data_IF_818141765873
#
_entry.id   IF_818141765873
#
_cell.length_a   1.000
_cell.length_b   1.000
_cell.length_c   1.000
_cell.angle_alpha   90.00
_cell.angle_beta   90.00
_cell.angle_gamma   90.00
#
_symmetry.space_group_name_H-M   'P 1'
#
loop_
_entity.id
_entity.type
_entity.pdbx_description
1 polymer ?
#
# COMPACT_ATOMS: atom_id res chain seq x y z
N UNK A 1 -32.40 -16.74 22.98
CA UNK A 1 -31.78 -15.13 22.91
C UNK A 1 -32.91 -13.95 22.78
N UNK A 2 -33.22 -13.06 23.49
CA UNK A 2 -33.67 -12.20 23.96
C UNK A 2 -33.47 -11.15 23.32
N UNK A 3 -34.26 -10.92 22.18
CA UNK A 3 -33.55 -9.89 20.89
C UNK A 3 -33.87 -8.55 21.24
N UNK A 4 -32.86 -7.68 21.78
CA UNK A 4 -33.61 -6.18 22.13
C UNK A 4 -32.73 -4.97 21.15
N UNK A 5 -33.67 -4.16 21.03
CA UNK A 5 -33.14 -3.05 20.22
C UNK A 5 -32.34 -2.25 21.12
N UNK A 6 -31.24 -1.83 20.65
CA UNK A 6 -30.86 -0.51 20.64
C UNK A 6 -30.47 0.85 19.72
N UNK A 7 -30.98 1.87 20.80
CA UNK A 7 -30.96 2.80 19.61
C UNK A 7 -29.34 3.55 19.63
N UNK A 8 -29.30 3.61 18.54
CA UNK A 8 -27.76 4.41 18.38
C UNK A 8 -27.85 5.72 18.24
N UNK A 9 -27.04 6.37 19.35
CA UNK A 9 -26.16 7.71 18.84
C UNK A 9 -26.05 8.69 17.40
N UNK A 10 -26.33 9.65 17.33
CA UNK A 10 -25.76 10.02 15.87
C UNK A 10 -24.22 10.50 16.08
N UNK A 11 -23.22 10.05 15.35
CA UNK A 11 -21.95 10.41 15.75
C UNK A 11 -21.82 12.08 15.15
N UNK A 12 -21.23 12.71 15.82
CA UNK A 12 -20.45 14.06 15.95
C UNK A 12 -19.83 13.88 14.40
N UNK A 13 -20.40 15.57 14.13
CA UNK A 13 -19.69 15.79 12.60
C UNK A 13 -18.36 16.12 12.76
N UNK A 14 -17.70 15.14 11.63
CA UNK A 14 -16.01 15.90 11.41
C UNK A 14 -15.61 17.06 11.33
N UNK A 15 -14.78 17.83 11.60
CA UNK A 15 -14.55 19.46 11.86
C UNK A 15 -13.62 19.76 10.71
N UNK A 16 -13.50 19.11 9.64
CA UNK A 16 -12.64 19.44 8.37
C UNK A 16 -13.22 18.18 7.10
N UNK A 17 -14.04 17.45 7.20
CA UNK A 17 -13.89 16.15 6.64
C UNK A 17 -13.70 16.36 4.77
N UNK A 18 -13.33 15.19 4.36
CA UNK A 18 -13.28 15.15 2.98
C UNK A 18 -14.65 14.85 2.37
N UNK A 19 -14.98 14.82 0.90
CA UNK A 19 -16.44 14.76 0.69
C UNK A 19 -16.89 13.53 1.03
N UNK A 20 -16.00 12.32 0.84
CA UNK A 20 -16.22 10.87 1.32
C UNK A 20 -16.45 10.99 2.86
N UNK A 21 -16.07 11.22 3.97
CA UNK A 21 -16.19 11.59 4.83
C UNK A 21 -17.58 12.02 5.44
N UNK A 22 -17.20 13.35 4.60
CA UNK A 22 -18.96 13.79 4.95
C UNK A 22 -20.18 13.46 4.08
N UNK A 23 -19.78 12.19 3.39
CA UNK A 23 -20.88 11.20 2.73
C UNK A 23 -21.26 10.30 4.11
N UNK A 24 -20.29 9.59 4.46
CA UNK A 24 -20.74 8.37 5.61
C UNK A 24 -21.41 9.32 6.59
N UNK A 25 -20.92 10.00 6.78
CA UNK A 25 -21.04 10.79 8.50
C UNK A 25 -22.81 10.91 7.96
N UNK A 26 -23.26 11.94 6.83
CA UNK A 26 -24.84 11.52 6.32
C UNK A 26 -25.37 10.24 6.42
N UNK A 27 -24.73 9.27 6.05
CA UNK A 27 -26.00 8.07 5.66
C UNK A 27 -25.39 7.44 7.21
N UNK A 28 -24.59 8.04 8.23
CA UNK A 28 -24.97 7.45 9.53
C UNK A 28 -26.00 7.84 10.34
N UNK A 29 -26.36 9.06 10.00
CA UNK A 29 -27.59 10.14 10.54
C UNK A 29 -28.47 9.83 9.70
N UNK A 30 -28.81 8.85 8.61
CA UNK A 30 -29.86 9.12 8.08
C UNK A 30 -30.26 7.60 8.33
N UNK A 31 -29.25 6.59 8.61
CA UNK A 31 -29.61 5.23 8.81
C UNK A 31 -29.94 5.01 10.18
N UNK A 32 -29.54 6.01 10.98
CA UNK A 32 -29.95 6.27 12.94
C UNK A 32 -31.52 6.48 13.27
N UNK A 33 -31.72 7.87 12.54
CA UNK A 33 -33.04 8.22 12.08
C UNK A 33 -33.94 7.10 11.22
N UNK A 34 -33.70 6.19 10.24
CA UNK A 34 -34.40 5.57 9.85
C UNK A 34 -34.80 4.56 10.54
N UNK A 35 -33.63 3.98 11.50
CA UNK A 35 -34.18 2.53 12.25
C UNK A 35 -34.41 3.02 13.56
N UNK A 36 -34.16 4.04 14.43
CA UNK A 36 -35.12 4.66 15.39
C UNK A 36 -36.49 5.00 14.95
N UNK A 37 -36.79 5.29 14.05
CA UNK A 37 -38.39 5.90 13.71
C UNK A 37 -38.91 3.96 13.44
N UNK A 38 -38.22 3.53 12.68
CA UNK A 38 -39.02 2.29 12.40
C UNK A 38 -38.88 1.58 13.84
N UNK A 39 -38.42 1.37 14.86
CA UNK A 39 -38.10 0.89 16.00
C UNK A 39 -39.56 1.48 16.83
N UNK A 40 -39.80 2.45 16.74
CA UNK A 40 -40.46 3.00 17.42
C UNK A 40 -42.29 3.04 16.53
N UNK A 41 -42.19 2.72 15.35
CA UNK A 41 -43.57 2.87 14.51
C UNK A 41 -43.75 1.00 14.88
N UNK A 42 -42.39 0.14 15.05
CA UNK A 42 -42.82 -1.46 15.18
C UNK A 42 -43.15 -1.94 17.03
N UNK A 43 -43.06 -0.28 17.56
CA UNK A 43 -43.58 -0.20 19.21
C UNK A 43 -45.13 -0.21 19.47
N UNK A 44 -45.41 0.38 18.34
CA UNK A 44 -47.08 0.36 18.26
C UNK A 44 -47.83 -0.67 17.30
N UNK A 45 -46.66 -1.55 17.05
CA UNK A 45 -47.49 -2.78 16.05
C UNK A 45 -46.83 -4.38 16.87
N UNK A 46 -48.06 -4.80 16.96
CA UNK A 46 -47.64 -6.71 18.20
C UNK A 46 -46.62 -7.21 16.26
N UNK A 47 -45.33 -7.19 16.78
CA UNK A 47 -44.84 -7.75 15.66
C UNK A 47 -44.20 -8.83 16.12
N UNK A 48 -43.71 -9.93 14.61
CA UNK A 48 -43.83 -11.34 15.68
C UNK A 48 -41.82 -11.16 15.95
N UNK A 49 -41.67 -12.97 16.95
CA UNK A 49 -39.88 -12.71 17.00
C UNK A 49 -39.60 -12.85 15.80
N UNK A 50 -39.28 -13.23 14.54
CA UNK A 50 -38.96 -13.28 13.26
C UNK A 50 -38.79 -12.00 13.02
N UNK A 51 -39.71 -11.06 12.92
CA UNK A 51 -39.71 -9.53 12.84
C UNK A 51 -39.01 -8.59 13.13
N UNK A 52 -38.95 -9.06 14.61
CA UNK A 52 -38.03 -8.04 15.29
C UNK A 52 -36.15 -8.55 15.17
N UNK A 53 -36.24 -9.40 15.30
CA UNK A 53 -35.00 -10.01 14.85
C UNK A 53 -34.25 -9.87 13.57
N UNK A 54 -35.33 -9.98 12.39
CA UNK A 54 -34.74 -9.04 10.81
C UNK A 54 -34.35 -7.52 11.05
N UNK A 55 -35.37 -6.97 11.95
CA UNK A 55 -35.23 -5.27 12.21
C UNK A 55 -34.15 -4.78 12.78
N UNK A 56 -33.68 -5.96 13.98
CA UNK A 56 -32.16 -5.69 15.02
C UNK A 56 -31.60 -6.22 13.83
N UNK A 57 -31.41 -7.01 13.07
CA UNK A 57 -29.82 -7.59 12.52
C UNK A 57 -29.96 -6.65 11.18
N UNK A 58 -30.92 -5.94 10.43
CA UNK A 58 -30.90 -4.95 9.60
C UNK A 58 -30.18 -3.30 10.00
N UNK A 59 -30.52 -2.97 11.28
CA UNK A 59 -29.12 -2.34 11.64
C UNK A 59 -28.35 -2.33 11.92
N UNK A 60 -28.04 -3.60 12.64
CA UNK A 60 -26.97 -3.69 13.20
C UNK A 60 -25.73 -4.09 11.69
N UNK A 61 -26.14 -4.80 10.61
CA UNK A 61 -25.74 -4.85 9.13
C UNK A 61 -25.31 -3.15 8.73
N UNK A 62 -26.39 -2.64 8.86
CA UNK A 62 -26.11 -1.30 7.76
C UNK A 62 -25.20 -0.49 9.20
N UNK A 63 -25.06 -0.42 10.27
CA UNK A 63 -24.26 0.54 11.18
C UNK A 63 -22.98 -0.14 10.95
N UNK A 64 -22.51 -1.84 10.94
CA UNK A 64 -21.53 -1.95 11.29
C UNK A 64 -20.57 -1.43 9.45
N UNK A 65 -21.42 -1.91 8.67
CA UNK A 65 -21.06 -1.42 7.11
C UNK A 65 -20.14 -0.31 7.03
N UNK A 66 -21.08 0.96 7.78
CA UNK A 66 -21.41 2.27 7.54
C UNK A 66 -19.64 2.70 8.71
N UNK A 67 -19.36 1.65 10.04
CA UNK A 67 -18.34 1.72 10.66
C UNK A 67 -17.23 1.28 9.86
N UNK A 68 -17.54 0.60 9.07
CA UNK A 68 -16.34 0.05 8.60
C UNK A 68 -15.68 1.03 7.72
N UNK A 69 -16.55 1.83 6.44
CA UNK A 69 -16.00 2.47 5.74
C UNK A 69 -15.41 3.76 6.21
N UNK A 70 -15.92 4.01 7.71
CA UNK A 70 -15.68 5.08 8.38
C UNK A 70 -13.67 4.61 8.30
N UNK A 71 -13.45 3.47 9.47
CA UNK A 71 -12.62 2.85 9.41
C UNK A 71 -11.57 3.37 8.54
N UNK A 72 -12.04 2.25 7.37
CA UNK A 72 -11.11 2.19 5.64
C UNK A 72 -10.10 3.77 5.72
N UNK A 73 -11.31 5.01 5.83
CA UNK A 73 -10.80 6.11 5.72
C UNK A 73 -9.61 6.61 6.36
N UNK A 74 -10.45 6.49 8.20
CA UNK A 74 -9.54 7.11 8.91
C UNK A 74 -8.24 6.12 9.06
N UNK A 75 -8.28 5.08 8.46
CA UNK A 75 -7.01 3.95 8.11
C UNK A 75 -5.85 4.90 7.21
N UNK A 76 -6.50 5.05 5.86
CA UNK A 76 -5.97 5.78 4.99
C UNK A 76 -5.02 6.94 5.23
N UNK A 77 -5.92 7.66 6.36
CA UNK A 77 -5.45 9.13 6.46
C UNK A 77 -4.29 8.94 7.21
N UNK A 78 -4.20 7.93 8.48
CA UNK A 78 -3.30 7.87 9.18
C UNK A 78 -1.55 7.20 8.75
N UNK A 79 -2.06 6.14 7.49
CA UNK A 79 -1.33 5.85 6.95
C UNK A 79 -0.46 6.86 5.80
N UNK A 80 -1.42 7.76 5.24
CA UNK A 80 -0.74 8.82 4.82
C UNK A 80 0.24 9.90 5.41
N UNK A 81 -0.74 10.41 6.56
CA UNK A 81 0.21 11.30 7.21
C UNK A 81 1.57 10.86 7.91
N UNK A 82 1.69 8.88 7.91
CA UNK A 82 2.63 8.64 8.67
C UNK A 82 4.00 8.45 7.63
N UNK A 83 3.29 8.39 6.08
CA UNK A 83 4.33 8.75 5.27
C UNK A 83 4.50 10.09 4.64
N UNK A 84 3.91 11.15 5.53
CA UNK A 84 4.54 12.50 5.11
C UNK A 84 5.66 13.09 6.57
N UNK A 85 5.39 12.21 7.17
CA UNK A 85 6.28 12.25 8.73
C UNK A 85 7.39 11.27 8.11
N UNK A 86 7.23 10.37 7.87
CA UNK A 86 8.81 9.66 7.26
C UNK A 86 9.32 10.13 5.93
N UNK A 87 8.71 10.84 4.89
CA UNK A 87 9.27 11.72 4.29
C UNK A 87 10.21 12.84 4.68
N UNK A 88 9.35 13.45 5.67
CA UNK A 88 9.81 14.23 6.66
C UNK A 88 11.01 14.75 7.41
N UNK A 89 10.95 13.22 7.97
CA UNK A 89 12.25 13.14 9.01
C UNK A 89 13.37 12.05 7.63
N UNK A 90 12.97 12.03 6.70
CA UNK A 90 14.36 11.30 5.73
C UNK A 90 14.71 12.81 5.22
N UNK A 91 14.52 13.63 5.19
CA UNK A 91 14.85 14.60 4.40
C UNK A 91 15.92 15.56 5.29
N UNK A 92 15.56 15.26 6.83
CA UNK A 92 16.72 15.45 7.78
C UNK A 92 18.08 14.62 8.18
N UNK A 93 17.55 13.51 7.61
CA UNK A 93 18.72 12.57 8.15
C UNK A 93 19.66 12.76 7.29
N UNK A 94 20.95 12.63 7.41
CA UNK A 94 21.97 12.25 6.65
C UNK A 94 22.21 10.76 5.50
N UNK A 95 22.97 11.14 4.93
CA UNK A 95 23.19 9.73 4.35
C UNK A 95 23.82 8.54 4.92
N UNK A 96 24.04 8.62 6.09
CA UNK A 96 24.75 7.17 6.89
C UNK A 96 23.63 6.61 7.27
N UNK A 97 22.72 7.80 8.40
CA UNK A 97 21.21 7.41 8.84
C UNK A 97 20.49 6.78 7.58
N UNK A 98 20.16 7.21 6.71
CA UNK A 98 19.62 6.73 5.46
C UNK A 98 20.03 5.00 5.16
N UNK A 99 21.59 5.53 4.87
CA UNK A 99 21.96 4.06 4.47
C UNK A 99 22.07 2.57 5.73
N UNK A 100 21.91 3.37 6.98
CA UNK A 100 21.81 2.18 7.97
C UNK A 100 19.93 1.79 8.07
N UNK A 101 19.37 2.42 7.27
CA UNK A 101 17.70 2.36 7.27
C UNK A 101 17.43 0.97 7.50
N UNK A 102 16.67 0.04 8.18
CA UNK A 102 15.84 -1.29 8.46
C UNK A 102 14.66 -1.21 7.06
N UNK A 103 15.24 -2.58 6.17
CA UNK A 103 14.10 -2.64 4.99
C UNK A 103 13.77 -3.98 4.89
N UNK A 104 14.32 -4.60 6.01
CA UNK A 104 13.67 -6.15 6.29
C UNK A 104 13.57 -5.60 8.16
N UNK A 105 12.00 -6.66 8.46
CA UNK A 105 10.95 -7.42 7.42
C UNK A 105 10.29 -6.07 6.83
N UNK A 106 9.82 -6.24 5.41
CA UNK A 106 9.53 -5.34 4.80
C UNK A 106 8.48 -4.55 5.03
N UNK A 107 7.54 -4.46 5.97
CA UNK A 107 6.24 -3.77 6.52
C UNK A 107 5.97 -2.28 6.34
N UNK A 108 6.87 -1.94 6.48
CA UNK A 108 6.93 -0.37 6.35
C UNK A 108 6.74 -0.57 5.12
N UNK A 109 7.73 -0.59 3.82
CA UNK A 109 7.49 -0.46 2.63
C UNK A 109 5.72 -1.09 2.04
N UNK A 110 5.33 -2.27 2.37
CA UNK A 110 3.53 -2.45 2.35
C UNK A 110 2.76 -1.34 2.68
N UNK A 111 3.22 -1.12 4.16
CA UNK A 111 2.36 0.30 4.59
C UNK A 111 2.44 1.67 3.72
N UNK A 112 3.39 1.89 3.15
CA UNK A 112 3.98 3.36 2.48
C UNK A 112 3.58 3.30 1.09
N UNK A 113 3.39 1.56 0.67
CA UNK A 113 2.74 1.43 -0.91
C UNK A 113 1.29 1.91 -0.48
N UNK A 114 0.68 1.00 0.33
CA UNK A 114 -0.68 1.28 0.74
C UNK A 114 -1.34 2.90 1.04
N UNK A 115 -0.22 3.60 1.58
CA UNK A 115 -0.62 4.97 1.95
C UNK A 115 -1.01 5.86 0.43
N UNK A 116 -0.11 5.15 -0.44
CA UNK A 116 -0.08 6.09 -1.69
C UNK A 116 -0.78 5.39 -2.38
N UNK A 117 -2.68 4.55 -2.28
CA UNK A 117 -3.67 4.55 -2.76
C UNK A 117 -2.91 2.85 -3.71
N UNK A 118 -1.84 2.18 -3.55
CA UNK A 118 -1.44 0.70 -4.00
C UNK A 118 -1.84 -0.48 -2.72
N UNK A 119 -2.51 -0.83 -2.82
CA UNK A 119 -3.04 -1.64 -1.74
C UNK A 119 -2.76 -2.92 -2.05
N UNK A 120 -2.24 -4.23 -1.66
CA UNK A 120 -1.39 -5.55 -1.24
C UNK A 120 -2.72 -6.00 -2.56
N UNK A 121 -2.35 -6.32 -3.66
CA UNK A 121 -2.83 -6.94 -4.60
C UNK A 121 -3.68 -8.59 -4.25
N UNK A 122 -3.08 -9.18 -3.46
CA UNK A 122 -3.32 -10.39 -2.74
C UNK A 122 -2.49 -11.30 -1.98
N UNK A 123 -3.02 -11.93 -0.98
CA UNK A 123 -2.15 -12.87 -0.01
C UNK A 123 -1.17 -12.97 -0.32
N UNK A 124 -1.06 -13.13 -2.03
CA UNK A 124 0.08 -13.98 -2.46
C UNK A 124 1.37 -13.38 -3.38
N UNK A 125 1.12 -11.59 -2.90
CA UNK A 125 2.36 -10.94 -3.15
C UNK A 125 3.12 -10.59 -2.12
N UNK A 126 4.11 -10.30 -2.21
CA UNK A 126 4.79 -9.31 -1.03
C UNK A 126 5.90 -8.17 -1.55
N UNK A 127 5.44 -7.03 -0.65
CA UNK A 127 6.38 -5.64 -1.24
C UNK A 127 8.31 -6.05 -1.75
N UNK A 128 8.49 -5.55 -2.47
CA UNK A 128 9.96 -5.56 -3.47
C UNK A 128 10.54 -4.11 -3.52
N UNK A 129 11.92 -4.07 -3.10
CA UNK A 129 12.12 -2.98 -3.07
C UNK A 129 13.08 -2.63 -4.29
N UNK A 130 12.94 -2.11 -5.33
CA UNK A 130 13.23 -1.36 -6.57
C UNK A 130 15.03 -1.68 -6.83
N UNK A 131 15.63 -0.53 -5.84
CA UNK A 131 16.77 -0.26 -5.55
C UNK A 131 16.97 -1.52 -3.73
N UNK A 132 17.73 -2.44 -3.87
CA UNK A 132 17.18 -3.16 -2.73
C UNK A 132 18.23 -2.67 -1.94
N UNK A 133 18.39 -3.26 -0.61
CA UNK A 133 19.58 -2.60 0.26
C UNK A 133 20.57 -3.37 0.41
N UNK A 134 21.64 -4.17 0.95
CA UNK A 134 23.25 -3.95 0.64
C UNK A 134 23.03 -5.10 -0.68
N UNK A 135 21.75 -6.17 -1.14
CA UNK A 135 22.09 -7.44 -1.95
C UNK A 135 22.83 -8.24 -2.01
N UNK A 136 23.02 -8.75 -2.80
CA UNK A 136 24.04 -10.39 -2.93
C UNK A 136 25.32 -9.85 -3.76
N UNK A 137 25.28 -9.19 -4.74
CA UNK A 137 26.07 -9.90 -5.98
C UNK A 137 26.69 -8.12 -6.48
N UNK A 138 26.03 -7.50 -6.55
CA UNK A 138 26.61 -5.76 -6.99
C UNK A 138 26.55 -5.07 -5.58
N UNK A 139 27.61 -5.42 -4.16
CA UNK A 139 27.18 -4.78 -3.32
C UNK A 139 27.83 -3.74 -3.41
N UNK A 140 28.84 -3.11 -4.05
CA UNK A 140 29.31 -2.06 -3.60
C UNK A 140 28.83 -0.88 -4.78
N UNK A 141 28.23 -1.28 -6.02
CA UNK A 141 27.79 -0.44 -6.89
C UNK A 141 26.04 -0.30 -6.52
N UNK A 142 25.78 -0.50 -5.50
CA UNK A 142 24.53 -1.03 -5.30
C UNK A 142 24.25 -0.02 -4.12
N UNK A 143 25.80 0.34 -3.19
CA UNK A 143 25.92 0.97 -2.12
C UNK A 143 25.78 2.25 -3.04
N UNK A 144 26.54 2.60 -3.51
CA UNK A 144 26.22 3.88 -4.67
C UNK A 144 25.05 4.32 -4.99
N UNK A 145 24.13 3.71 -5.49
CA UNK A 145 22.87 3.72 -6.32
C UNK A 145 22.15 3.83 -4.95
N UNK A 146 22.31 3.15 -3.57
CA UNK A 146 21.54 3.34 -2.47
C UNK A 146 21.57 4.83 -2.19
N UNK A 147 23.42 5.18 -1.81
CA UNK A 147 23.85 7.03 -1.60
C UNK A 147 22.68 7.45 -2.53
N UNK A 148 22.67 7.69 -3.97
CA UNK A 148 22.32 8.67 -5.03
C UNK A 148 20.90 8.18 -4.17
N UNK A 149 20.11 7.70 -3.86
CA UNK A 149 18.46 7.37 -3.64
C UNK A 149 18.24 8.20 -2.36
N UNK A 150 19.21 8.23 -1.62
CA UNK A 150 19.12 8.89 -0.26
C UNK A 150 19.45 10.50 -0.41
N UNK A 151 20.66 10.87 -1.16
CA UNK A 151 21.30 12.05 -1.95
C UNK A 151 19.57 12.48 -2.33
N UNK A 152 18.89 12.58 -2.29
CA UNK A 152 17.35 13.09 -2.92
C UNK A 152 16.28 12.76 -1.92
N UNK A 153 16.29 12.62 -0.46
CA UNK A 153 15.47 12.94 0.52
C UNK A 153 14.36 11.68 0.05
N UNK A 154 14.90 10.23 -0.14
CA UNK A 154 14.40 9.57 -0.77
C UNK A 154 14.87 8.29 0.16
N UNK A 155 13.72 7.62 1.23
CA UNK A 155 14.21 6.77 1.59
C UNK A 155 13.97 5.21 1.82
N UNK A 156 14.63 4.20 2.15
CA UNK A 156 15.28 2.65 1.24
C UNK A 156 13.39 2.08 1.00
N UNK A 157 12.54 2.55 2.60
CA UNK A 157 11.38 2.05 2.20
C UNK A 157 9.96 3.13 1.75
N UNK A 158 10.52 4.02 0.76
CA UNK A 158 9.68 4.93 0.33
C UNK A 158 9.10 4.14 -0.65
N UNK A 159 7.72 4.47 -1.00
CA UNK A 159 6.72 3.74 -1.79
C UNK A 159 7.32 4.42 -3.40
N UNK A 160 7.89 5.32 -3.79
CA UNK A 160 8.29 5.23 -4.87
C UNK A 160 9.98 4.30 -5.08
N UNK A 161 10.29 3.71 -4.10
CA UNK A 161 11.38 2.48 -3.92
C UNK A 161 10.64 1.16 -3.95
N UNK A 162 9.08 1.28 -4.30
CA UNK A 162 8.09 0.31 -3.56
C UNK A 162 7.52 -0.61 -4.86
N UNK A 163 7.22 -1.53 -5.04
CA UNK A 163 6.75 -2.13 -5.88
C UNK A 163 5.97 -3.85 -5.55
N UNK A 164 4.62 -4.14 -5.62
CA UNK A 164 3.79 -5.24 -5.03
C UNK A 164 4.56 -6.62 -6.77
N UNK A 165 5.32 -7.73 -6.00
CA UNK A 165 5.24 -8.62 -6.58
C UNK A 165 4.78 -10.04 -6.36
N UNK A 166 4.24 -10.79 -7.19
CA UNK A 166 3.70 -12.52 -6.70
C UNK A 166 4.95 -13.13 -6.04
N UNK A 167 5.11 -13.22 -4.60
CA UNK A 167 5.77 -13.99 -3.65
C UNK A 167 6.84 -14.97 -4.47
N UNK A 168 6.02 -15.95 -5.03
CA UNK A 168 6.76 -16.73 -5.62
C UNK A 168 6.28 -17.25 -7.62
N UNK A 169 7.00 -17.67 -7.91
CA UNK A 169 6.55 -18.52 -9.64
C UNK A 169 5.47 -18.71 -9.90
N UNK A 170 5.00 -19.43 -8.76
CA UNK A 170 3.27 -20.30 -8.91
C UNK A 170 2.70 -19.14 -8.54
N UNK A 171 2.75 -17.99 -8.29
CA UNK A 171 2.08 -16.90 -8.67
C UNK A 171 1.78 -16.09 -9.49
N UNK A 172 2.22 -16.28 -9.71
CA UNK A 172 2.65 -15.13 -11.16
C UNK A 172 1.20 -15.75 -12.37
N UNK A 173 1.23 -14.66 -13.28
CA UNK A 173 -0.44 -14.85 -14.35
C UNK A 173 -1.22 -13.69 -13.43
N UNK A 174 -1.09 -14.07 -12.48
CA UNK A 174 -1.97 -12.68 -11.86
C UNK A 174 -2.74 -12.06 -11.95
N UNK A 175 -3.81 -11.56 -11.84
CA UNK A 175 -4.89 -10.82 -13.03
C UNK A 175 -4.45 -9.15 -12.43
N UNK A 176 -3.55 -8.78 -11.42
CA UNK A 176 -3.30 -7.81 -11.42
C UNK A 176 -1.62 -7.44 -12.00
N UNK A 177 -0.99 -8.44 -12.71
CA UNK A 177 0.65 -8.06 -13.27
C UNK A 177 0.18 -9.77 -14.02
N UNK A 178 -0.03 -9.84 -15.26
CA UNK A 178 0.28 -11.42 -15.67
C UNK A 178 1.30 -11.62 -16.20
N UNK A 179 2.50 -10.51 -16.44
CA UNK A 179 3.60 -10.97 -16.57
C UNK A 179 4.78 -10.53 -15.67
N UNK A 180 4.04 -9.99 -14.68
CA UNK A 180 5.03 -9.60 -13.74
C UNK A 180 5.96 -11.00 -13.36
N UNK A 181 7.01 -10.22 -12.72
CA UNK A 181 8.22 -11.72 -12.67
C UNK A 181 7.67 -11.92 -10.83
N UNK A 182 8.24 -13.07 -10.55
CA UNK A 182 8.13 -13.56 -9.08
C UNK A 182 9.31 -12.63 -8.60
N UNK A 183 8.96 -12.18 -7.09
CA UNK A 183 9.67 -11.58 -6.24
C UNK A 183 11.15 -12.21 -5.72
N UNK A 184 10.98 -13.76 -5.89
CA UNK A 184 11.66 -14.56 -4.95
C UNK A 184 12.59 -15.01 -6.30
N UNK A 185 12.01 -14.82 -7.62
CA UNK A 185 12.65 -15.18 -8.83
C UNK A 185 13.98 -14.08 -9.41
N UNK A 186 13.69 -12.86 -8.93
CA UNK A 186 14.22 -11.45 -9.23
C UNK A 186 15.82 -11.01 -8.38
N UNK A 187 15.79 -11.28 -7.01
CA UNK A 187 16.67 -11.10 -6.15
C UNK A 187 18.32 -12.10 -7.05
N UNK A 188 18.44 -11.36 -8.31
CA UNK A 188 19.63 -11.99 -8.74
C UNK A 188 20.56 -11.66 -9.31
N UNK A 189 22.13 -11.77 -9.53
CA UNK A 189 23.11 -10.95 -10.67
C UNK A 189 22.75 -9.84 -11.44
N UNK A 190 21.92 -10.44 -12.01
CA UNK A 190 21.27 -9.50 -13.70
C UNK A 190 20.32 -8.70 -13.23
N UNK A 191 19.73 -9.06 -12.33
CA UNK A 191 18.96 -7.81 -11.52
C UNK A 191 19.56 -6.64 -10.87
N UNK A 192 20.24 -7.03 -10.10
CA UNK A 192 21.10 -6.26 -9.18
C UNK A 192 21.71 -5.29 -10.37
N UNK A 193 22.49 -6.08 -11.59
CA UNK A 193 23.18 -5.20 -12.63
C UNK A 193 22.37 -4.25 -13.40
N UNK A 194 20.86 -4.80 -13.78
CA UNK A 194 20.42 -4.04 -14.20
C UNK A 194 19.77 -2.58 -13.46
N UNK A 195 19.51 -2.54 -12.12
CA UNK A 195 19.27 -1.88 -11.23
C UNK A 195 20.62 -0.63 -11.36
N UNK A 196 21.33 -0.96 -10.81
CA UNK A 196 22.61 -0.28 -10.91
C UNK A 196 23.18 0.35 -11.79
N UNK A 197 22.87 -0.14 -13.23
CA UNK A 197 22.90 0.65 -14.65
C UNK A 197 22.23 1.41 -14.98
N UNK A 198 21.01 1.24 -14.54
CA UNK A 198 19.79 2.04 -14.96
C UNK A 198 19.95 3.08 -13.55
N UNK A 199 21.08 3.59 -12.52
CA UNK A 199 20.99 4.26 -11.64
C UNK A 199 22.29 4.68 -11.65
N UNK A 200 23.40 4.52 -12.69
CA UNK A 200 24.51 4.51 -12.36
C UNK A 200 25.04 6.16 -12.60
N UNK A 201 24.30 7.27 -12.54
CA UNK A 201 24.83 8.01 -12.82
C UNK A 201 24.48 9.36 -11.54
N UNK A 202 26.16 10.23 -10.95
CA UNK A 202 25.96 10.55 -9.50
C UNK A 202 25.23 11.74 -9.38
N UNK A 203 24.89 12.37 -10.90
CA UNK A 203 24.63 13.92 -10.61
C UNK A 203 23.02 13.86 -11.39
N UNK A 204 22.27 12.84 -11.35
CA UNK A 204 20.85 12.88 -12.23
C UNK A 204 20.15 13.60 -11.17
N UNK A 205 19.35 14.64 -11.84
CA UNK A 205 18.31 15.59 -11.09
C UNK A 205 17.68 14.69 -10.26
N UNK A 206 16.92 14.99 -9.10
CA UNK A 206 15.87 14.28 -8.70
C UNK A 206 14.31 13.90 -9.45
N UNK A 207 14.55 14.83 -10.48
CA UNK A 207 13.19 14.40 -11.16
C UNK A 207 13.54 13.20 -12.16
N UNK A 208 14.59 13.37 -13.02
CA UNK A 208 15.19 12.12 -13.47
C UNK A 208 14.85 10.79 -12.96
N UNK A 209 15.85 10.78 -11.62
CA UNK A 209 15.40 9.37 -10.81
C UNK A 209 14.47 8.59 -10.16
N UNK A 210 14.03 10.08 -9.54
CA UNK A 210 11.97 9.79 -9.76
C UNK A 210 11.66 9.00 -11.29
N UNK A 211 11.47 9.14 -12.02
CA UNK A 211 10.97 8.93 -13.76
C UNK A 211 11.91 7.49 -13.70
N UNK A 212 12.96 7.10 -13.54
CA UNK A 212 14.38 6.21 -13.80
C UNK A 212 13.17 5.22 -12.76
N UNK A 213 12.86 5.35 -11.13
CA UNK A 213 11.99 4.51 -10.72
C UNK A 213 10.51 4.50 -10.78
N UNK A 214 9.87 4.95 -11.48
CA UNK A 214 8.73 4.66 -12.04
C UNK A 214 8.62 4.33 -13.47
N UNK A 215 9.56 4.24 -14.19
CA UNK A 215 10.03 3.46 -15.41
C UNK A 215 10.12 2.04 -14.87
N UNK A 216 11.19 1.95 -13.72
CA UNK A 216 11.27 0.54 -13.81
C UNK A 216 10.06 -0.03 -12.80
N UNK A 217 9.61 0.32 -12.16
CA UNK A 217 8.20 0.15 -11.51
C UNK A 217 7.39 -0.46 -12.24
N UNK A 218 6.99 0.35 -13.66
CA UNK A 218 6.46 -0.15 -14.81
C UNK A 218 6.87 -1.30 -15.56
N UNK A 219 7.80 -1.59 -15.98
CA UNK A 219 8.88 -2.95 -16.44
C UNK A 219 8.60 -3.75 -15.72
N UNK A 220 7.99 -3.76 -14.13
CA UNK A 220 8.35 -4.72 -13.31
C UNK A 220 7.30 -5.36 -13.39
N UNK A 221 6.09 -4.66 -13.64
CA UNK A 221 4.36 -4.89 -13.11
C UNK A 221 3.95 -4.91 -14.73
N UNK A 222 4.09 -4.51 -15.62
CA UNK A 222 3.83 -4.96 -17.07
C UNK A 222 4.60 -6.22 -17.73
N UNK A 223 5.92 -6.51 -17.11
CA UNK A 223 6.59 -7.59 -17.81
C UNK A 223 7.88 -7.27 -18.50
N UNK A 224 7.84 -5.82 -19.26
CA UNK A 224 8.57 -5.22 -19.72
C UNK A 224 9.43 -4.85 -19.34
N UNK A 225 10.35 -6.11 -18.45
CA UNK A 225 11.55 -5.66 -17.77
C UNK A 225 12.66 -6.20 -18.73
N UNK A 226 13.75 -6.27 -18.76
CA UNK A 226 14.85 -7.06 -19.50
C UNK A 226 14.79 -9.06 -19.32
N UNK A 227 14.93 -9.27 -20.15
CA UNK A 227 13.89 -11.07 -19.90
C UNK A 227 15.58 -11.76 -19.04
N UNK A 228 16.70 -10.93 -18.83
CA UNK A 228 17.84 -11.53 -18.67
C UNK A 228 17.86 -11.50 -17.11
N UNK A 229 16.60 -10.48 -16.31
CA UNK A 229 16.69 -10.36 -15.09
C UNK A 229 16.19 -11.91 -14.32
N UNK A 230 15.47 -12.33 -14.88
CA UNK A 230 15.24 -14.02 -14.44
C UNK A 230 16.07 -14.85 -15.19
N UNK A 231 16.43 -14.86 -15.98
CA UNK A 231 17.60 -15.84 -16.87
C UNK A 231 18.62 -16.57 -15.41
N UNK A 232 19.61 -16.85 -15.88
CA UNK A 232 20.83 -17.77 -15.05
C UNK A 232 21.41 -16.49 -15.24
N UNK A 233 22.46 -16.29 -14.26
CA UNK A 233 23.70 -15.18 -13.85
C UNK A 233 24.55 -14.96 -15.40
N UNK A 234 24.56 -13.79 -15.63
CA UNK A 234 25.59 -13.78 -17.33
C UNK A 234 26.66 -12.35 -16.64
N UNK A 235 27.38 -12.81 -16.56
CA UNK A 235 28.57 -11.77 -15.99
C UNK A 235 28.90 -10.78 -17.29
N UNK A 236 28.78 -10.81 -18.01
CA UNK A 236 29.19 -10.40 -19.75
C UNK A 236 27.78 -9.13 -20.16
N UNK A 237 26.46 -9.68 -19.56
CA UNK A 237 25.50 -8.40 -19.30
C UNK A 237 26.13 -7.03 -18.72
N UNK A 238 25.47 -6.20 -19.76
CA UNK A 238 25.99 -4.84 -19.13
C UNK A 238 24.65 -4.43 -18.75
N UNK A 239 23.82 -4.86 -17.82
CA UNK A 239 22.15 -4.87 -18.12
C UNK A 239 21.89 -3.55 -18.44
N UNK A 240 21.95 -3.39 -19.36
CA UNK A 240 21.03 -2.78 -20.53
C UNK A 240 20.26 -3.05 -21.69
N UNK A 241 18.70 -2.68 -21.57
CA UNK A 241 18.11 -2.68 -22.93
C UNK A 241 18.25 -2.16 -24.03
#
# INVERSE_FOLDING_TARGET
MNFSYTPKAKPIRPSNPSVLEMAIHRYQCLAIDYHNKKNLDASLIKETPAELKERIESLERDWEHLQLERKKIVTQVILQKNLESYRKENLQKDEDELFEEPHHPTRLLARNLSAIGEPKPSPDHDPHHIIPGKGQHQQVRLMETRLALHAHGIGINDPLNGVWLPRNKKHKGHWAGKNTPAHREIHSFNYETWIVSTFSSPLLPKQAFVSRLQNVKRKLLNGDHPSQIIEKKDTNWAGKV
#
